data_IF_067683839552
#
_entry.id   IF_067683839552
#
_cell.length_a   1.000
_cell.length_b   1.000
_cell.length_c   1.000
_cell.angle_alpha   90.00
_cell.angle_beta   90.00
_cell.angle_gamma   90.00
#
_symmetry.space_group_name_H-M   'P 1'
#
loop_
_entity.id
_entity.type
_entity.pdbx_description
1 polymer ?
#
# COMPACT_ATOMS: atom_id res chain seq x y z
N UNK A 1 6.44 -21.92 1.01
CA UNK A 1 5.85 -20.53 0.95
C UNK A 1 4.40 -20.23 -0.11
N UNK A 2 3.33 -20.05 0.52
CA UNK A 2 2.07 -19.79 -0.72
C UNK A 2 2.72 -18.53 -1.75
N UNK A 3 2.34 -18.65 -2.75
CA UNK A 3 3.08 -16.95 -3.90
C UNK A 3 1.44 -16.19 -3.48
N UNK A 4 0.74 -16.09 -2.55
CA UNK A 4 -0.63 -15.52 -2.73
C UNK A 4 -0.30 -13.97 -1.49
N UNK A 5 -0.79 -13.10 -2.06
CA UNK A 5 -0.83 -12.10 -1.49
C UNK A 5 -1.57 -12.25 -0.24
N UNK A 6 -1.33 -11.78 1.27
CA UNK A 6 -1.62 -11.83 2.67
C UNK A 6 -1.76 -10.62 2.75
N UNK A 7 -3.51 -10.07 3.30
CA UNK A 7 -3.57 -8.73 3.63
C UNK A 7 -4.23 -8.86 5.35
N UNK A 8 -4.02 -8.18 6.15
CA UNK A 8 -4.85 -7.59 7.51
C UNK A 8 -4.72 -6.68 7.96
N UNK A 9 -5.85 -6.33 8.12
CA UNK A 9 -6.53 -5.07 8.55
C UNK A 9 -5.99 -5.10 10.09
N UNK A 10 -5.30 -4.03 10.45
CA UNK A 10 -5.30 -3.60 12.14
C UNK A 10 -6.31 -2.81 12.43
N UNK A 11 -6.42 -1.91 11.97
CA UNK A 11 -7.58 -0.82 12.19
C UNK A 11 -8.35 -0.68 11.15
N UNK A 12 -9.66 -1.00 10.79
CA UNK A 12 -10.63 -0.95 9.45
C UNK A 12 -11.17 0.36 9.69
N UNK A 13 -10.67 1.06 8.44
CA UNK A 13 -11.14 2.50 8.57
C UNK A 13 -12.79 2.78 7.97
N UNK A 14 -13.31 3.94 8.30
CA UNK A 14 -14.85 3.98 7.90
C UNK A 14 -15.23 4.79 7.05
N UNK A 15 -13.61 5.41 6.21
CA UNK A 15 -13.81 5.98 4.66
C UNK A 15 -14.36 5.34 3.12
N UNK A 16 -14.52 6.57 2.47
CA UNK A 16 -15.14 5.49 1.71
C UNK A 16 -13.86 4.36 1.00
N UNK A 17 -14.36 3.85 0.26
CA UNK A 17 -13.35 2.97 -0.45
C UNK A 17 -12.78 2.97 -1.33
N UNK A 18 -11.53 2.96 -2.28
CA UNK A 18 -10.90 3.63 -2.91
C UNK A 18 -11.10 2.50 -4.44
N UNK A 19 -11.51 4.10 -5.30
CA UNK A 19 -11.66 2.90 -6.76
C UNK A 19 -10.65 3.25 -7.80
N UNK A 20 -10.69 2.45 -8.62
CA UNK A 20 -9.51 2.85 -9.68
C UNK A 20 -9.76 4.09 -10.12
N UNK A 21 -8.03 4.51 -10.50
CA UNK A 21 -7.74 5.97 -10.93
C UNK A 21 -7.97 6.85 -9.70
N UNK A 22 -9.00 6.58 -8.49
CA UNK A 22 -8.37 7.72 -7.19
C UNK A 22 -7.12 7.88 -7.19
N UNK A 23 -6.91 9.49 -6.50
CA UNK A 23 -5.84 9.87 -5.74
C UNK A 23 -5.64 9.45 -4.54
N UNK A 24 -4.82 8.78 -4.09
CA UNK A 24 -4.72 8.44 -2.59
C UNK A 24 -3.45 8.77 -2.47
N UNK A 25 -3.37 9.11 -0.93
CA UNK A 25 -2.18 9.86 -0.06
C UNK A 25 -2.20 8.90 1.54
N UNK A 26 -0.79 8.35 1.25
CA UNK A 26 -0.61 7.35 2.48
C UNK A 26 0.69 6.99 3.04
N UNK A 27 0.82 6.85 4.50
CA UNK A 27 1.90 6.67 4.87
C UNK A 27 2.36 4.85 4.59
N UNK A 28 3.57 4.20 4.45
CA UNK A 28 3.83 3.34 4.34
C UNK A 28 5.07 2.92 4.80
N UNK A 29 5.80 1.66 5.08
CA UNK A 29 7.08 1.51 5.50
C UNK A 29 6.97 -0.66 4.51
N UNK A 30 7.66 -0.35 3.92
CA UNK A 30 8.27 -1.59 2.90
C UNK A 30 9.12 -2.20 3.58
N UNK A 31 9.21 -3.80 4.41
CA UNK A 31 10.17 -4.30 4.91
C UNK A 31 10.55 -5.62 3.75
N UNK A 32 11.48 -6.60 3.88
CA UNK A 32 11.53 -7.89 3.97
C UNK A 32 11.57 -8.50 4.84
N UNK A 33 10.94 -9.99 4.41
CA UNK A 33 11.01 -11.44 5.18
C UNK A 33 11.73 -10.67 6.74
N UNK A 34 13.55 -10.89 6.90
CA UNK A 34 14.32 -10.95 7.63
C UNK A 34 13.84 -9.58 8.12
N UNK A 35 13.29 -7.87 8.59
CA UNK A 35 12.86 -7.29 9.05
C UNK A 35 13.68 -6.15 8.15
N UNK A 36 14.26 -6.22 7.13
CA UNK A 36 15.11 -4.82 6.49
C UNK A 36 14.57 -3.54 5.84
N UNK A 37 14.16 -2.95 5.94
CA UNK A 37 13.55 -1.49 5.73
C UNK A 37 14.06 -1.16 3.94
N UNK A 38 13.15 -1.64 3.13
CA UNK A 38 13.83 -0.98 1.71
C UNK A 38 12.90 -0.21 1.48
N UNK A 39 12.21 0.65 2.16
CA UNK A 39 11.37 1.58 1.39
C UNK A 39 10.33 2.08 2.61
N UNK A 40 10.48 3.50 2.77
CA UNK A 40 9.87 4.21 3.91
C UNK A 40 9.45 5.49 3.71
N UNK A 41 7.80 5.58 3.65
CA UNK A 41 7.85 7.61 3.41
C UNK A 41 7.97 8.00 5.00
N UNK A 42 7.61 7.52 5.82
CA UNK A 42 8.09 8.12 7.64
C UNK A 42 9.58 8.77 7.33
N UNK A 43 10.42 7.56 6.86
CA UNK A 43 12.42 8.05 6.66
C UNK A 43 12.08 9.10 5.83
N UNK A 44 11.38 9.15 4.77
CA UNK A 44 11.38 10.33 3.69
C UNK A 44 10.86 11.44 4.46
N UNK A 45 9.92 11.84 5.89
CA UNK A 45 8.97 12.97 6.32
C UNK A 45 7.93 13.32 5.40
N UNK A 46 7.53 12.37 4.39
CA UNK A 46 6.42 13.01 3.68
C UNK A 46 5.41 11.82 2.94
N UNK A 47 4.25 12.40 2.87
CA UNK A 47 3.46 11.04 2.97
C UNK A 47 3.53 10.46 1.47
N UNK A 48 3.14 9.19 0.46
CA UNK A 48 3.30 8.56 -0.52
C UNK A 48 1.77 9.33 -1.52
N UNK A 49 2.13 9.74 -2.50
CA UNK A 49 0.59 9.92 -3.24
C UNK A 49 0.97 9.34 -4.36
N UNK A 50 0.01 8.69 -4.87
CA UNK A 50 -0.40 8.13 -6.39
C UNK A 50 -1.63 8.11 -6.98
N UNK A 51 -1.55 7.83 -7.98
CA UNK A 51 -3.21 7.14 -8.68
C UNK A 51 -3.58 5.32 -9.16
N UNK A 52 -4.11 5.06 -7.89
CA UNK A 52 -4.01 3.67 -7.93
C UNK A 52 -5.03 3.39 -8.95
N UNK A 53 -4.51 2.11 -9.55
CA UNK A 53 -5.17 1.28 -10.44
C UNK A 53 -4.66 1.65 -11.99
N UNK A 54 -3.34 2.52 -11.89
CA UNK A 54 -2.55 2.73 -13.66
C UNK A 54 -1.18 1.75 -13.52
N UNK A 55 -1.09 0.57 -12.69
CA UNK A 55 0.28 -0.31 -13.17
C UNK A 55 1.49 0.46 -12.15
N UNK A 56 1.09 1.86 -11.80
CA UNK A 56 2.25 3.13 -11.16
C UNK A 56 2.73 2.85 -9.62
N UNK A 57 2.45 1.55 -8.74
CA UNK A 57 2.31 1.10 -7.76
C UNK A 57 2.85 -0.35 -7.47
N UNK A 58 3.38 -1.15 -6.28
CA UNK A 58 3.46 -2.17 -6.18
C UNK A 58 2.27 -2.84 -6.39
N UNK A 59 2.54 -4.43 -7.24
CA UNK A 59 0.99 -4.62 -8.04
C UNK A 59 0.01 -5.13 -6.09
N UNK A 60 0.74 -5.73 -5.08
CA UNK A 60 0.14 -6.21 -4.30
C UNK A 60 -0.87 -5.08 -3.32
N UNK A 61 -0.40 -3.47 -3.17
CA UNK A 61 -1.19 -2.39 -3.31
C UNK A 61 -2.36 -2.19 -4.05
N UNK A 62 -2.12 -2.20 -5.52
CA UNK A 62 -3.67 -1.93 -6.09
C UNK A 62 -4.29 -3.29 -5.61
N UNK A 63 -3.77 -4.57 -5.71
CA UNK A 63 -4.87 -5.84 -5.51
C UNK A 63 -5.43 -5.56 -3.64
N UNK A 64 -4.61 -4.56 -3.10
CA UNK A 64 -5.13 -4.12 -1.65
C UNK A 64 -6.01 -3.32 -1.59
N UNK A 65 -5.87 -2.10 -2.67
CA UNK A 65 -6.64 -0.91 -2.71
C UNK A 65 -8.21 -1.21 -3.34
N UNK A 66 -8.08 -1.76 -4.45
CA UNK A 66 -9.32 -2.24 -5.38
C UNK A 66 -9.84 -3.47 -4.96
N UNK A 67 -10.06 -4.26 -3.36
CA UNK A 67 -10.72 -5.35 -3.37
C UNK A 67 -11.93 -4.33 -2.42
#
# INVERSE_FOLDING_TARGET
MSKELQITDLHPGEGKEAVKGALITTHYTGTLEDGTVFDSSHQRGKPFQCVIGTGRVIKGWEQHFLM
#
